data_IF_153562706943
#
_entry.id   IF_153562706943
#
_cell.length_a   1.000
_cell.length_b   1.000
_cell.length_c   1.000
_cell.angle_alpha   90.00
_cell.angle_beta   90.00
_cell.angle_gamma   90.00
#
_symmetry.space_group_name_H-M   'P 1'
#
loop_
_entity.id
_entity.type
_entity.pdbx_description
1 polymer ?
#
# COMPACT_ATOMS: atom_id res chain seq x y z
N UNK A 1 16.77 -11.10 21.58
CA UNK A 1 16.19 -12.19 20.44
C UNK A 1 14.58 -12.51 21.18
N UNK A 2 14.03 -11.40 21.44
CA UNK A 2 12.98 -11.29 20.78
C UNK A 2 12.59 -9.37 20.16
N UNK A 3 13.27 -9.55 19.41
CA UNK A 3 12.86 -7.93 18.38
C UNK A 3 11.88 -8.33 17.60
N UNK A 4 10.59 -7.41 17.64
CA UNK A 4 9.67 -6.98 16.44
C UNK A 4 8.32 -7.99 16.41
N UNK A 5 7.74 -8.64 16.92
CA UNK A 5 6.34 -8.94 16.57
C UNK A 5 4.91 -7.97 17.20
N UNK A 6 5.25 -7.19 15.69
CA UNK A 6 3.62 -6.51 15.72
C UNK A 6 2.85 -5.81 16.45
N UNK A 7 3.05 -4.58 16.69
CA UNK A 7 1.53 -3.95 17.28
C UNK A 7 1.28 -3.39 18.15
N UNK A 8 2.11 -2.41 18.81
CA UNK A 8 1.99 -1.91 20.15
C UNK A 8 0.52 -1.54 20.20
N UNK A 9 -0.60 -1.83 20.89
CA UNK A 9 -2.24 -1.86 21.24
C UNK A 9 -1.79 -0.05 22.03
N UNK A 10 -2.90 0.82 20.94
CA UNK A 10 -3.33 2.04 21.26
C UNK A 10 -2.20 3.34 20.41
N UNK A 11 -1.70 2.75 19.30
CA UNK A 11 -1.53 3.78 18.33
C UNK A 11 -2.77 4.04 17.52
N UNK A 12 -3.29 5.37 17.76
CA UNK A 12 -4.69 5.74 16.67
C UNK A 12 -3.50 5.83 15.27
N UNK A 13 -4.04 5.42 14.25
CA UNK A 13 -3.63 6.14 12.96
C UNK A 13 -3.99 7.25 12.97
N UNK A 14 -4.35 8.09 13.16
CA UNK A 14 -4.94 9.61 12.94
C UNK A 14 -3.63 10.02 13.87
N UNK A 15 -2.54 9.48 14.87
CA UNK A 15 -1.18 10.23 15.47
C UNK A 15 -0.34 9.74 14.93
N UNK A 16 -0.43 8.94 13.31
CA UNK A 16 0.95 8.21 12.83
C UNK A 16 2.29 9.01 12.83
N UNK A 17 1.76 10.71 12.62
CA UNK A 17 2.82 11.49 12.79
C UNK A 17 3.85 11.71 14.19
N UNK A 18 3.55 11.26 15.07
CA UNK A 18 3.92 11.29 16.12
C UNK A 18 5.00 9.75 16.69
N UNK A 19 4.97 8.96 15.75
CA UNK A 19 5.97 7.75 16.27
C UNK A 19 6.50 7.38 14.61
N UNK A 20 5.68 7.68 13.98
CA UNK A 20 6.42 8.33 12.52
C UNK A 20 7.66 8.99 11.85
N UNK A 21 8.42 9.49 11.78
CA UNK A 21 8.98 10.69 11.18
C UNK A 21 8.95 10.60 9.80
N UNK A 22 9.34 9.50 8.89
CA UNK A 22 9.24 9.17 7.83
C UNK A 22 8.41 8.36 7.23
N UNK A 23 8.13 8.41 6.03
CA UNK A 23 7.40 6.90 5.57
C UNK A 23 8.50 6.35 4.71
N UNK A 24 8.13 4.78 4.88
CA UNK A 24 8.56 4.09 3.49
C UNK A 24 9.34 4.70 2.46
N UNK A 25 10.59 4.06 1.87
CA UNK A 25 10.64 4.46 0.71
C UNK A 25 9.87 4.01 -0.45
N UNK A 26 10.47 4.67 -1.53
CA UNK A 26 9.76 4.12 -2.32
C UNK A 26 9.49 2.58 -2.99
N UNK A 27 10.65 2.28 -3.23
CA UNK A 27 10.95 0.83 -3.34
C UNK A 27 10.39 0.28 -2.30
N UNK A 28 9.84 -0.02 -1.31
CA UNK A 28 8.70 -0.15 0.14
C UNK A 28 7.94 -0.08 -0.01
N UNK A 29 7.07 0.98 -0.33
CA UNK A 29 6.17 1.36 -0.36
C UNK A 29 4.71 0.75 -1.15
N UNK A 30 4.06 0.44 -0.29
CA UNK A 30 2.59 -0.50 -0.69
C UNK A 30 1.55 0.37 -0.99
N UNK A 31 0.82 -0.06 -1.97
CA UNK A 31 -0.55 1.18 -2.14
C UNK A 31 -1.58 -0.11 -1.79
N UNK A 32 -2.54 0.63 -0.83
CA UNK A 32 -3.62 -0.42 -0.07
C UNK A 32 -5.11 0.09 -0.67
N UNK A 33 -4.88 0.75 -1.14
CA UNK A 33 -6.05 1.33 -2.09
C UNK A 33 -6.18 1.56 -3.89
N UNK A 34 -5.71 0.85 -4.57
CA UNK A 34 -5.51 0.89 -5.70
C UNK A 34 -6.96 1.19 -6.72
N UNK A 35 -6.95 1.76 -7.51
CA UNK A 35 -7.73 2.69 -8.61
C UNK A 35 -8.26 2.18 -9.56
N UNK A 36 -9.61 2.03 -10.47
CA UNK A 36 -9.43 2.05 -11.69
C UNK A 36 -9.21 0.53 -11.94
N UNK A 37 -9.60 -0.44 -11.44
CA UNK A 37 -9.52 -1.59 -11.19
C UNK A 37 -8.22 -2.55 -11.71
N UNK A 38 -6.94 -1.69 -11.07
CA UNK A 38 -5.62 -2.29 -10.70
C UNK A 38 -5.53 -2.75 -9.47
N UNK A 39 -4.19 -3.64 -9.56
CA UNK A 39 -4.14 -4.38 -7.93
C UNK A 39 -2.95 -4.56 -8.24
N UNK A 40 -1.65 -5.01 -6.83
CA UNK A 40 -0.47 -5.28 -6.45
C UNK A 40 0.37 -4.19 -5.61
N UNK A 41 1.20 -4.25 -5.34
CA UNK A 41 2.04 -3.74 -4.15
C UNK A 41 2.06 -2.12 -4.92
N UNK A 42 2.15 -2.01 -5.89
CA UNK A 42 2.32 -0.58 -7.03
C UNK A 42 0.83 -0.39 -8.10
N UNK A 43 -0.06 -1.36 -7.37
CA UNK A 43 -1.52 -0.61 -8.80
C UNK A 43 -0.96 -0.77 -10.03
N UNK A 44 -0.14 -1.49 -10.57
CA UNK A 44 0.81 -1.68 -11.85
C UNK A 44 -0.22 -2.90 -12.88
N UNK A 45 -1.04 -3.64 -11.77
CA UNK A 45 -1.53 -4.67 -12.25
C UNK A 45 -2.94 -4.99 -12.43
N UNK A 46 -3.61 -5.24 -13.78
CA UNK A 46 -4.73 -5.56 -13.44
C UNK A 46 -5.71 -6.33 -13.02
N UNK A 47 -6.95 -6.53 -12.81
CA UNK A 47 -7.35 -7.35 -12.17
C UNK A 47 -8.21 -8.24 -12.87
N UNK A 48 -8.03 -9.96 -12.51
CA UNK A 48 -8.56 -10.67 -13.47
C UNK A 48 -9.48 -10.48 -14.55
N UNK A 49 -10.06 -10.12 -15.92
CA UNK A 49 -10.46 -10.16 -16.73
C UNK A 49 -10.45 -8.94 -16.96
N UNK A 50 -9.50 -7.85 -16.43
CA UNK A 50 -8.98 -6.11 -17.41
C UNK A 50 -7.35 -6.23 -17.94
N UNK A 51 -7.53 -5.17 -18.76
CA UNK A 51 -6.57 -5.32 -19.32
C UNK A 51 -5.35 -3.50 -19.71
N UNK A 52 -4.39 -3.38 -19.56
CA UNK A 52 -3.91 -2.37 -19.40
C UNK A 52 -3.83 -1.59 -21.01
N UNK A 53 -4.77 -0.88 -21.09
CA UNK A 53 -5.27 0.41 -22.33
C UNK A 53 -4.95 1.80 -21.64
N UNK A 54 -3.86 2.54 -21.89
CA UNK A 54 -3.74 3.82 -22.09
C UNK A 54 -3.53 4.19 -20.45
N UNK A 55 -3.19 3.39 -19.36
CA UNK A 55 -2.34 3.35 -18.27
C UNK A 55 -3.43 3.11 -17.44
N UNK A 56 -4.64 2.84 -17.84
CA UNK A 56 -5.83 2.29 -16.67
C UNK A 56 -6.27 1.04 -17.42
N UNK A 57 -7.21 0.03 -16.85
CA UNK A 57 -7.46 -1.36 -16.84
C UNK A 57 -8.47 -1.41 -16.77
N UNK A 58 -9.24 -1.60 -18.21
CA UNK A 58 -10.12 -1.53 -18.67
C UNK A 58 -10.52 -3.42 -18.98
N UNK A 59 -12.21 -3.37 -19.23
CA UNK A 59 -11.98 -4.81 -19.20
C UNK A 59 -12.30 -5.47 -20.86
#
# INVERSE_FOLDING_TARGET
LTWAHLGSPGRSPAQIHTWVSEGPSEAQAVCVNCQNNSVGDRCDTCRPGFFMLDGTCTR
#
